data_IF_703319206524
#
_entry.id   IF_703319206524
#
_cell.length_a   1.000
_cell.length_b   1.000
_cell.length_c   1.000
_cell.angle_alpha   90.00
_cell.angle_beta   90.00
_cell.angle_gamma   90.00
#
_symmetry.space_group_name_H-M   'P 1'
#
loop_
_entity.id
_entity.type
_entity.pdbx_description
1 polymer ?
#
# COMPACT_ATOMS: atom_id res chain seq x y z
N UNK A 1 -5.96 -10.25 20.07
CA UNK A 1 -4.60 -9.07 19.67
C UNK A 1 -5.92 -8.96 18.53
N UNK A 2 -5.05 -7.73 18.14
CA UNK A 2 -5.46 -7.41 16.66
C UNK A 2 -5.33 -8.10 15.03
N UNK A 3 -3.87 -8.63 14.99
CA UNK A 3 -3.51 -9.98 14.15
C UNK A 3 -4.48 -10.10 13.47
N UNK A 4 -5.24 -11.24 14.40
CA UNK A 4 -6.07 -12.23 13.95
C UNK A 4 -7.15 -11.64 13.10
N UNK A 5 -7.68 -10.63 13.19
CA UNK A 5 -9.68 -9.67 13.13
C UNK A 5 -9.09 -8.56 11.85
N UNK A 6 -7.93 -8.20 12.03
CA UNK A 6 -7.49 -7.37 10.65
C UNK A 6 -6.63 -8.54 9.55
N UNK A 7 -5.93 -9.54 9.61
CA UNK A 7 -5.84 -10.52 8.59
C UNK A 7 -6.77 -11.15 8.58
N UNK A 8 -8.05 -11.64 9.21
CA UNK A 8 -9.38 -12.16 8.36
C UNK A 8 -10.18 -11.27 7.35
N UNK A 9 -9.99 -10.03 8.28
CA UNK A 9 -10.70 -8.75 7.13
C UNK A 9 -10.13 -8.66 5.78
N UNK A 10 -8.41 -8.78 5.71
CA UNK A 10 -7.87 -8.52 4.63
C UNK A 10 -8.08 -9.87 3.36
N UNK A 11 -7.87 -11.05 4.28
CA UNK A 11 -8.40 -12.38 3.32
C UNK A 11 -9.75 -12.51 2.85
N UNK A 12 -10.76 -11.35 3.61
CA UNK A 12 -11.93 -11.65 3.23
C UNK A 12 -11.89 -10.51 1.80
N UNK A 13 -11.37 -9.25 2.13
CA UNK A 13 -11.53 -8.37 1.20
C UNK A 13 -10.68 -8.99 -0.03
N UNK A 14 -9.93 -9.87 0.11
CA UNK A 14 -8.91 -10.19 -1.08
C UNK A 14 -9.66 -11.53 -1.95
N UNK A 15 -10.27 -12.19 -1.48
CA UNK A 15 -10.83 -13.62 -1.73
C UNK A 15 -12.29 -13.32 -1.72
N UNK A 16 -13.32 -12.63 -1.50
CA UNK A 16 -14.88 -12.50 -1.54
C UNK A 16 -15.64 -13.63 -1.72
N UNK A 17 -15.48 -14.25 -0.86
CA UNK A 17 -15.47 -15.69 -0.76
C UNK A 17 -17.27 -15.48 -0.62
N UNK A 18 -17.86 -16.41 -2.11
CA UNK A 18 -19.16 -16.34 -1.76
C UNK A 18 -19.97 -17.47 -1.07
N UNK A 19 -20.99 -17.23 -0.19
CA UNK A 19 -21.75 -17.75 0.64
C UNK A 19 -21.41 -16.57 2.15
N UNK A 20 -20.06 -15.62 1.98
CA UNK A 20 -19.94 -15.02 3.08
C UNK A 20 -20.20 -13.64 2.74
N UNK A 21 -21.01 -12.49 3.69
CA UNK A 21 -20.92 -11.35 3.88
C UNK A 21 -20.12 -10.40 4.34
N UNK A 22 -19.01 -11.03 3.24
CA UNK A 22 -17.94 -10.02 3.56
C UNK A 22 -17.82 -8.33 3.45
N UNK A 23 -18.75 -7.84 2.95
CA UNK A 23 -18.89 -6.44 2.75
C UNK A 23 -19.37 -5.57 4.15
N UNK A 24 -19.55 -6.61 4.77
CA UNK A 24 -20.81 -6.30 6.20
C UNK A 24 -19.17 -6.22 7.19
N UNK A 25 -18.65 -7.74 6.76
CA UNK A 25 -17.75 -8.45 7.84
C UNK A 25 -16.25 -7.61 8.11
N UNK A 26 -15.76 -7.35 6.97
CA UNK A 26 -14.54 -6.75 6.76
C UNK A 26 -14.46 -5.03 6.80
N UNK A 27 -15.62 -4.04 7.15
CA UNK A 27 -15.46 -3.01 8.32
C UNK A 27 -15.88 -2.98 9.79
N UNK A 28 -16.73 -4.12 9.78
CA UNK A 28 -16.77 -4.57 11.32
C UNK A 28 -15.90 -5.27 12.13
N UNK A 29 -14.99 -5.25 11.37
CA UNK A 29 -13.66 -6.16 12.13
C UNK A 29 -12.59 -5.42 12.01
N UNK A 30 -12.55 -4.06 11.20
CA UNK A 30 -11.79 -2.73 11.27
C UNK A 30 -12.12 -2.16 12.35
N UNK A 31 -13.74 -1.86 13.06
CA UNK A 31 -14.23 -1.06 14.03
C UNK A 31 -13.84 -1.68 15.31
N UNK A 32 -14.19 -3.22 15.23
CA UNK A 32 -14.09 -3.87 16.28
C UNK A 32 -12.46 -3.81 17.14
N UNK A 33 -11.61 -3.59 16.25
CA UNK A 33 -10.34 -3.55 16.31
C UNK A 33 -9.61 -2.01 16.91
N UNK A 34 -10.53 -0.91 16.07
CA UNK A 34 -10.34 0.30 16.80
C UNK A 34 -10.82 0.52 18.05
N UNK A 35 -12.25 -0.30 18.27
CA UNK A 35 -12.97 0.04 19.58
C UNK A 35 -12.13 -0.44 20.93
N UNK A 36 -11.51 -1.37 20.72
CA UNK A 36 -10.99 -3.02 21.43
C UNK A 36 -9.50 -2.94 21.85
N UNK A 37 -8.66 -2.06 20.95
CA UNK A 37 -7.54 -2.21 20.95
C UNK A 37 -6.96 -0.61 20.28
N UNK A 38 -7.72 0.67 20.19
CA UNK A 38 -7.10 1.66 19.68
C UNK A 38 -6.74 2.68 20.91
N UNK A 39 -5.96 3.02 21.18
CA UNK A 39 -5.19 4.00 22.13
C UNK A 39 -6.16 5.24 21.67
N UNK A 40 -5.60 6.33 23.03
CA UNK A 40 -6.35 7.73 22.81
C UNK A 40 -5.58 8.36 21.94
N UNK A 41 -6.43 9.00 20.96
CA UNK A 41 -5.68 10.13 19.79
C UNK A 41 -4.57 10.55 20.40
N UNK A 42 -3.48 10.32 19.22
CA UNK A 42 -2.41 11.45 19.33
C UNK A 42 -2.22 12.23 17.96
N UNK A 43 -2.77 13.28 18.48
CA UNK A 43 -2.59 14.20 17.02
C UNK A 43 -3.55 13.99 15.76
N UNK A 44 -4.93 13.58 16.70
CA UNK A 44 -6.07 12.58 15.63
C UNK A 44 -5.58 11.06 15.14
N UNK A 45 -4.53 10.87 15.31
CA UNK A 45 -4.10 9.74 14.58
C UNK A 45 -4.62 8.37 15.59
N UNK A 46 -4.76 7.44 15.25
CA UNK A 46 -5.60 6.06 15.72
C UNK A 46 -4.39 5.26 15.85
N UNK A 47 -3.64 5.10 16.97
CA UNK A 47 -2.54 4.29 17.60
C UNK A 47 -3.25 2.80 17.97
N UNK A 48 -2.91 1.65 17.61
CA UNK A 48 -3.29 0.57 18.15
C UNK A 48 -2.38 -0.92 19.20
N UNK A 49 -2.89 -0.52 20.16
CA UNK A 49 -2.03 -1.74 21.46
C UNK A 49 -2.21 -3.07 20.45
N UNK A 50 -0.81 -3.24 21.21
CA UNK A 50 -0.46 -4.81 20.91
C UNK A 50 -1.32 -5.95 21.30
N UNK A 51 -1.72 -5.71 22.52
CA UNK A 51 -3.08 -6.82 22.71
C UNK A 51 -4.62 -6.16 23.93
N UNK A 52 -5.19 -6.78 24.22
CA UNK A 52 -6.79 -6.61 25.19
C UNK A 52 -5.41 -6.19 26.76
N UNK A 53 -4.51 -6.72 27.19
CA UNK A 53 -3.54 -7.10 28.33
C UNK A 53 -2.05 -6.20 28.14
N UNK A 54 -1.62 -5.79 26.87
CA UNK A 54 -0.47 -4.88 26.70
C UNK A 54 -1.10 -3.74 25.93
N UNK A 55 -0.80 -3.39 26.78
CA UNK A 55 -0.99 -1.15 26.33
C UNK A 55 -0.01 -0.66 25.42
N UNK A 56 0.88 -1.00 25.13
CA UNK A 56 1.97 -1.02 24.44
C UNK A 56 1.56 -0.56 22.57
N UNK A 57 1.77 1.18 22.55
CA UNK A 57 1.03 1.56 21.12
C UNK A 57 1.93 0.95 20.43
N UNK A 58 2.07 0.37 19.26
CA UNK A 58 2.92 -0.67 18.13
C UNK A 58 3.10 0.38 16.78
N UNK A 59 4.01 0.76 15.94
CA UNK A 59 4.13 1.57 15.12
C UNK A 59 3.60 0.37 14.34
N UNK A 60 4.00 -0.97 14.22
CA UNK A 60 3.64 -2.35 13.18
C UNK A 60 2.03 -2.73 13.22
N UNK A 61 1.91 -2.68 14.37
CA UNK A 61 0.26 -2.73 14.57
C UNK A 61 -0.62 -1.83 14.24
N UNK A 62 -0.41 -0.35 14.37
CA UNK A 62 -0.61 0.34 13.72
C UNK A 62 -0.66 0.83 12.26
N UNK A 63 0.35 0.69 11.19
CA UNK A 63 0.62 0.41 10.06
C UNK A 63 -0.46 -0.57 9.64
N UNK A 64 -0.29 -1.90 9.86
CA UNK A 64 -1.59 -2.96 9.80
C UNK A 64 -2.95 -2.65 9.70
N UNK A 65 -3.44 -1.64 10.72
CA UNK A 65 -4.83 -1.41 10.59
C UNK A 65 -4.82 -0.65 9.65
N UNK A 66 -4.04 1.02 9.48
CA UNK A 66 -4.06 1.25 8.53
C UNK A 66 -3.69 0.98 7.24
N UNK A 67 -3.15 -0.24 6.88
CA UNK A 67 -3.24 -0.52 5.36
C UNK A 67 -4.08 -1.39 5.27
N UNK A 68 -5.07 -2.13 6.15
CA UNK A 68 -6.54 -2.38 5.73
C UNK A 68 -7.42 -1.62 5.79
N UNK A 69 -7.75 -0.17 6.43
CA UNK A 69 -8.28 0.82 6.25
C UNK A 69 -8.16 1.32 4.83
N UNK A 70 -6.82 1.69 4.29
CA UNK A 70 -6.67 1.69 3.26
C UNK A 70 -7.34 1.35 1.74
N UNK A 71 -7.11 -0.48 1.94
CA UNK A 71 -7.33 -1.41 0.79
C UNK A 71 -9.25 -1.25 0.71
N UNK A 72 -9.21 -0.73 2.69
CA UNK A 72 -11.35 -0.80 2.15
C UNK A 72 -11.43 0.31 1.83
N UNK A 73 -11.21 1.72 1.60
CA UNK A 73 -10.94 2.38 1.26
C UNK A 73 -10.92 2.37 -0.16
N UNK A 74 -9.87 1.95 -0.96
CA UNK A 74 -9.85 1.86 -2.24
C UNK A 74 -11.19 1.03 -2.90
N UNK A 75 -11.78 0.08 -2.09
CA UNK A 75 -12.72 -0.77 -2.82
C UNK A 75 -14.32 -0.47 -2.05
N UNK A 76 -14.39 0.46 -0.96
CA UNK A 76 -15.41 1.50 -0.96
C UNK A 76 -15.87 2.36 -1.20
N UNK A 77 -14.65 3.44 -1.51
CA UNK A 77 -14.51 4.56 -1.71
C UNK A 77 -14.99 5.66 -0.88
N UNK A 78 -15.04 4.89 0.56
CA UNK A 78 -15.11 6.00 2.03
C UNK A 78 -13.65 7.02 2.42
N UNK A 79 -14.32 8.14 2.44
CA UNK A 79 -12.96 8.52 2.61
C UNK A 79 -12.99 8.67 3.93
N UNK A 80 -13.46 8.40 4.75
CA UNK A 80 -13.15 7.91 6.65
C UNK A 80 -12.30 7.40 6.31
N UNK A 81 -12.00 6.37 5.91
CA UNK A 81 -11.02 5.02 6.00
C UNK A 81 -9.87 5.71 5.30
N UNK A 82 -10.15 6.44 4.56
CA UNK A 82 -8.69 6.71 3.77
C UNK A 82 -8.16 7.91 4.77
N UNK A 83 -8.83 8.59 5.26
CA UNK A 83 -8.60 9.39 6.39
C UNK A 83 -7.99 9.27 7.60
N UNK A 84 -8.64 8.01 7.94
CA UNK A 84 -8.31 6.88 9.44
C UNK A 84 -6.10 6.39 8.60
N UNK A 85 -6.56 5.56 7.55
CA UNK A 85 -4.88 5.60 6.96
C UNK A 85 -4.03 6.24 7.40
N UNK A 86 -4.18 7.34 6.73
CA UNK A 86 -3.57 8.94 6.52
C UNK A 86 -2.94 8.63 7.90
N UNK A 87 -3.33 9.27 8.50
CA UNK A 87 -3.66 9.26 9.95
C UNK A 87 -2.59 8.37 11.08
N UNK A 88 -3.08 7.38 10.89
CA UNK A 88 -2.41 6.36 11.68
C UNK A 88 -0.92 6.21 11.03
N UNK A 89 -0.54 5.73 9.71
CA UNK A 89 0.20 6.11 8.93
C UNK A 89 1.37 6.91 9.33
N UNK A 90 0.78 8.52 9.12
CA UNK A 90 1.84 9.93 10.18
C UNK A 90 2.07 9.31 11.24
N UNK A 91 1.29 8.54 12.15
CA UNK A 91 1.71 8.49 13.68
C UNK A 91 2.59 7.14 13.60
N UNK A 92 2.69 6.12 12.45
CA UNK A 92 3.46 4.97 12.52
C UNK A 92 5.14 5.83 12.08
N UNK A 93 4.98 6.74 11.24
CA UNK A 93 6.30 7.09 10.95
C UNK A 93 7.28 7.41 11.77
N UNK A 94 6.38 7.60 12.53
CA UNK A 94 7.50 8.61 13.49
C UNK A 94 8.34 7.01 14.31
N UNK A 95 8.07 5.66 13.92
CA UNK A 95 9.12 4.72 14.66
C UNK A 95 10.07 4.53 13.68
N UNK A 96 10.10 4.86 12.13
CA UNK A 96 11.19 4.89 11.40
C UNK A 96 12.72 5.73 11.83
N UNK A 97 13.79 5.63 11.76
CA UNK A 97 14.85 6.00 11.81
C UNK A 97 15.48 6.46 10.77
N UNK A 98 16.84 7.68 11.16
CA UNK A 98 17.01 7.68 9.68
C UNK A 98 18.47 7.21 8.74
N UNK A 99 18.34 5.77 10.09
CA UNK A 99 19.39 5.05 9.76
C UNK A 99 18.88 3.95 8.75
N UNK A 100 17.37 4.24 8.95
CA UNK A 100 16.14 3.09 8.11
C UNK A 100 15.94 1.68 8.69
N UNK A 101 16.44 2.01 10.36
CA UNK A 101 16.06 0.86 11.53
C UNK A 101 14.40 1.54 11.91
N UNK A 102 13.45 0.58 12.51
CA UNK A 102 12.56 0.75 12.93
C UNK A 102 12.24 0.69 14.39
N UNK A 103 12.11 1.58 15.12
CA UNK A 103 11.32 1.18 16.81
C UNK A 103 10.13 0.61 17.02
N UNK A 104 9.75 -0.21 17.77
CA UNK A 104 8.68 -0.74 18.11
C UNK A 104 7.35 0.41 18.54
N UNK A 105 7.53 1.81 19.30
CA UNK A 105 6.68 2.59 20.14
C UNK A 105 7.86 3.53 20.18
N UNK A 106 7.21 4.78 20.65
CA UNK A 106 7.59 5.94 20.75
C UNK A 106 8.00 6.57 21.85
N UNK A 107 7.55 5.88 23.05
CA UNK A 107 7.41 6.48 24.20
C UNK A 107 8.64 5.65 25.27
N UNK A 108 9.48 4.60 24.64
CA UNK A 108 10.04 4.17 25.29
C UNK A 108 11.42 3.25 24.27
N UNK A 109 12.01 4.14 23.47
CA UNK A 109 12.60 3.50 22.15
C UNK A 109 13.48 2.61 22.67
N UNK A 110 14.43 2.87 23.94
CA UNK A 110 15.73 2.37 24.54
C UNK A 110 15.29 0.57 25.14
N UNK A 111 14.18 0.70 25.65
CA UNK A 111 13.08 -0.79 26.22
C UNK A 111 12.50 -1.25 25.00
N UNK A 112 12.40 -0.72 23.78
CA UNK A 112 11.29 -1.47 23.04
C UNK A 112 12.80 -1.78 22.07
N UNK A 113 13.98 -1.18 21.92
CA UNK A 113 14.68 -1.29 21.09
C UNK A 113 15.73 -2.83 21.86
N UNK A 114 15.14 -3.19 22.74
CA UNK A 114 15.98 -4.49 23.57
C UNK A 114 15.63 -5.40 23.56
N UNK A 115 13.36 -4.73 23.54
CA UNK A 115 13.21 -6.06 23.74
C UNK A 115 13.32 -7.17 22.57
N UNK A 116 12.36 -8.07 22.67
CA UNK A 116 12.42 -9.58 22.14
C UNK A 116 11.03 -9.39 20.75
N UNK A 117 10.56 -8.37 21.11
CA UNK A 117 9.80 -7.81 20.04
C UNK A 117 10.14 -7.32 18.75
N UNK A 118 10.51 -8.31 18.22
CA UNK A 118 11.42 -7.73 16.37
C UNK A 118 10.14 -7.56 15.37
N UNK A 119 9.16 -7.22 15.62
CA UNK A 119 8.12 -6.84 14.63
C UNK A 119 8.30 -5.78 13.80
N UNK A 120 9.26 -5.03 14.21
CA UNK A 120 9.56 -3.78 13.45
C UNK A 120 9.83 -3.64 12.00
N UNK A 121 10.47 -4.32 11.39
CA UNK A 121 10.71 -3.86 9.82
C UNK A 121 9.81 -4.86 9.03
N UNK A 122 9.81 -6.52 9.16
CA UNK A 122 8.84 -6.94 8.86
C UNK A 122 7.50 -6.80 8.50
N UNK A 123 6.92 -6.65 9.80
CA UNK A 123 5.53 -6.21 9.94
C UNK A 123 5.25 -4.92 10.21
N UNK A 124 5.98 -4.15 9.49
CA UNK A 124 6.03 -2.80 9.22
C UNK A 124 5.59 -1.84 8.07
N UNK A 125 6.78 -2.06 7.13
CA UNK A 125 6.88 -2.30 5.67
C UNK A 125 6.26 -2.39 4.81
N UNK A 126 5.79 -3.82 4.79
CA UNK A 126 4.84 -4.26 3.88
C UNK A 126 3.29 -3.13 4.21
N UNK A 127 2.79 -3.38 4.56
CA UNK A 127 1.92 -1.93 5.34
C UNK A 127 2.08 -0.63 4.93
N UNK A 128 2.97 -0.70 4.76
CA UNK A 128 3.58 1.14 3.94
C UNK A 128 3.11 0.67 2.50
N UNK A 129 3.75 0.04 1.70
CA UNK A 129 3.61 -0.75 0.53
C UNK A 129 1.95 -0.95 0.17
N UNK A 130 1.79 -1.39 0.66
CA UNK A 130 0.25 -1.96 1.05
C UNK A 130 -1.34 -1.09 0.42
N UNK A 131 -0.52 0.08 1.72
CA UNK A 131 -1.25 1.53 1.78
C UNK A 131 -0.90 2.19 0.53
N UNK A 132 0.01 2.63 -0.13
CA UNK A 132 0.86 3.03 -0.96
C UNK A 132 0.08 2.64 -2.43
N UNK A 133 -0.33 1.27 -2.79
CA UNK A 133 -0.62 0.83 -3.40
C UNK A 133 -2.42 0.80 -3.51
N UNK A 134 -2.74 1.16 -2.36
CA UNK A 134 -4.19 1.65 -2.11
C UNK A 134 -4.59 2.95 -2.37
N UNK A 135 -3.58 3.94 -2.14
CA UNK A 135 -3.83 5.37 -1.94
C UNK A 135 -2.03 5.86 -2.49
N UNK A 136 -2.26 5.77 -3.81
CA UNK A 136 -1.11 6.15 -4.71
C UNK A 136 -0.86 7.50 -4.66
N UNK A 137 -1.66 8.47 -3.76
CA UNK A 137 -0.87 9.92 -3.40
C UNK A 137 -0.28 9.80 -2.41
N UNK A 138 0.31 8.52 -1.60
CA UNK A 138 0.92 8.58 -0.49
C UNK A 138 2.88 7.94 -0.65
N UNK A 139 2.37 7.59 -2.05
CA UNK A 139 3.91 7.37 -2.20
C UNK A 139 5.00 8.88 -3.18
N UNK A 140 5.92 8.92 -2.53
CA UNK A 140 6.61 10.01 -3.30
C UNK A 140 6.78 10.39 -4.12
N UNK A 141 6.38 11.82 -4.56
CA UNK A 141 6.35 12.61 -6.20
C UNK A 141 7.60 12.55 -6.90
N UNK A 142 8.97 12.75 -6.04
CA UNK A 142 9.92 12.62 -6.95
C UNK A 142 10.67 11.12 -6.87
N UNK A 143 10.19 10.54 -6.89
CA UNK A 143 10.68 8.95 -7.01
C UNK A 143 10.05 8.28 -7.93
N UNK A 144 10.21 7.29 -9.21
CA UNK A 144 9.94 6.15 -9.59
C UNK A 144 9.71 4.94 -8.50
N UNK A 145 7.91 4.75 -8.75
CA UNK A 145 7.56 2.95 -7.92
C UNK A 145 6.60 2.70 -8.44
N UNK A 146 7.05 0.71 -8.71
CA UNK A 146 6.12 0.34 -8.60
C UNK A 146 5.40 -0.44 -7.30
N UNK A 147 3.99 0.36 -7.50
CA UNK A 147 3.35 0.18 -5.85
C UNK A 147 2.57 -1.12 -6.23
N UNK A 148 2.29 -1.20 -7.12
CA UNK A 148 1.20 -2.93 -7.24
C UNK A 148 1.27 -3.74 -8.27
N UNK A 149 1.51 -5.22 -8.47
CA UNK A 149 1.46 -5.72 -10.09
C UNK A 149 0.76 -7.36 -9.53
N UNK A 150 0.04 -7.75 -10.56
CA UNK A 150 -0.75 -8.98 -10.40
C UNK A 150 0.75 -9.88 -10.82
N UNK A 151 1.58 -9.75 -11.50
CA UNK A 151 3.01 -10.90 -11.44
C UNK A 151 3.89 -10.23 -10.98
N UNK A 152 4.32 -11.44 -10.68
CA UNK A 152 5.75 -11.10 -10.17
C UNK A 152 7.33 -10.09 -10.80
N UNK A 153 7.48 -9.57 -10.59
CA UNK A 153 8.50 -8.98 -11.51
C UNK A 153 9.61 -9.48 -11.57
N UNK A 154 10.57 -9.32 -12.29
CA UNK A 154 11.55 -10.33 -12.54
C UNK A 154 12.91 -9.39 -12.41
N UNK A 155 12.87 -8.53 -13.12
CA UNK A 155 13.53 -7.14 -13.07
C UNK A 155 12.99 -5.87 -13.05
N UNK A 156 13.36 -4.82 -12.73
CA UNK A 156 12.87 -3.49 -12.99
C UNK A 156 14.20 -2.20 -13.17
N UNK A 157 14.18 -1.66 -14.16
CA UNK A 157 15.49 -0.71 -14.32
C UNK A 157 14.31 0.53 -13.92
N UNK A 158 15.15 1.77 -13.31
CA UNK A 158 14.47 3.07 -13.35
C UNK A 158 15.75 4.14 -13.87
N UNK A 159 15.45 4.80 -14.93
CA UNK A 159 16.46 5.70 -15.61
C UNK A 159 15.35 6.72 -15.48
N UNK A 160 16.03 8.16 -15.58
CA UNK A 160 15.88 9.37 -16.02
C UNK A 160 14.56 9.36 -17.09
N UNK A 161 13.28 9.07 -16.97
CA UNK A 161 12.00 9.44 -17.63
C UNK A 161 11.84 8.15 -18.64
N UNK A 162 12.29 7.12 -17.89
CA UNK A 162 12.38 5.89 -18.39
C UNK A 162 12.59 4.66 -17.72
N UNK A 163 11.26 3.92 -17.71
CA UNK A 163 11.35 2.47 -17.16
C UNK A 163 11.37 1.28 -17.97
N UNK A 164 12.28 0.39 -17.65
CA UNK A 164 11.40 -1.02 -18.25
C UNK A 164 11.55 -2.37 -17.06
N UNK A 165 10.49 -3.02 -17.60
CA UNK A 165 10.40 -4.14 -16.47
C UNK A 165 10.10 -5.40 -17.46
N UNK A 166 10.53 -6.28 -16.47
CA UNK A 166 9.80 -7.31 -17.19
C UNK A 166 9.38 -8.76 -15.61
N UNK A 167 8.48 -9.40 -16.20
CA UNK A 167 6.95 -10.11 -15.37
C UNK A 167 7.43 -11.39 -15.73
N UNK A 168 6.88 -12.29 -14.85
CA UNK A 168 6.75 -13.82 -14.64
C UNK A 168 5.71 -14.20 -15.93
N UNK A 169 4.41 -13.84 -15.67
CA UNK A 169 3.74 -14.03 -16.36
C UNK A 169 3.50 -12.88 -17.66
N UNK A 170 2.86 -13.34 -18.65
CA UNK A 170 2.58 -12.83 -20.11
C UNK A 170 1.74 -11.48 -19.45
N UNK A 171 0.28 -11.84 -18.91
CA UNK A 171 -0.71 -11.21 -18.67
C UNK A 171 -0.42 -10.47 -17.54
N UNK A 172 -0.66 -8.99 -16.77
CA UNK A 172 -0.78 -8.60 -15.78
C UNK A 172 -1.18 -7.05 -15.83
N UNK A 173 -1.66 -6.44 -14.66
CA UNK A 173 -1.48 -5.33 -14.40
C UNK A 173 -1.00 -4.76 -13.40
N UNK A 174 -0.01 -3.12 -13.25
CA UNK A 174 0.90 -2.86 -12.93
C UNK A 174 0.16 -1.53 -12.08
N UNK A 175 0.65 -0.79 -11.16
CA UNK A 175 0.65 0.38 -11.05
C UNK A 175 1.87 1.11 -10.77
N UNK A 176 2.17 1.89 -11.13
CA UNK A 176 3.21 2.50 -10.88
C UNK A 176 2.99 3.95 -10.81
N UNK A 177 3.63 4.63 -9.57
CA UNK A 177 3.75 6.53 -9.09
C UNK A 177 5.46 6.79 -10.27
N UNK A 178 4.91 8.06 -10.74
CA UNK A 178 5.79 8.52 -12.00
C UNK A 178 6.48 9.74 -11.53
N UNK A 179 7.19 9.73 -11.54
CA UNK A 179 7.98 11.38 -11.46
C UNK A 179 8.13 12.19 -12.67
N UNK A 180 7.75 11.48 -13.91
CA UNK A 180 7.08 11.89 -15.34
C UNK A 180 5.89 11.76 -15.45
N UNK A 181 6.03 12.68 -16.59
CA UNK A 181 4.45 12.32 -17.16
C UNK A 181 4.83 11.05 -18.52
N UNK A 182 4.17 10.27 -18.43
CA UNK A 182 4.59 8.95 -19.43
C UNK A 182 3.75 9.75 -20.81
N UNK A 183 4.95 9.37 -22.23
CA UNK A 183 4.75 9.47 -23.79
C UNK A 183 3.92 8.28 -24.32
N UNK A 184 4.72 7.30 -24.17
CA UNK A 184 4.44 6.13 -24.28
C UNK A 184 4.35 4.76 -23.24
N UNK A 185 4.39 3.39 -23.97
CA UNK A 185 4.18 2.14 -22.90
C UNK A 185 3.97 1.32 -24.49
N UNK A 186 5.41 0.19 -24.58
CA UNK A 186 5.09 -0.59 -25.11
C UNK A 186 5.37 -2.34 -24.17
N UNK A 187 4.91 -3.10 -25.13
CA UNK A 187 4.74 -4.15 -24.81
C UNK A 187 5.84 -4.97 -25.56
N UNK A 188 7.02 -5.87 -25.38
CA UNK A 188 7.81 -6.30 -26.63
C UNK A 188 8.32 -5.20 -27.43
N UNK A 189 7.87 -5.39 -28.93
CA UNK A 189 8.01 -4.47 -30.21
C UNK A 189 6.62 -3.59 -30.03
N UNK A 190 5.34 -3.44 -29.78
CA UNK A 190 4.04 -2.90 -30.08
C UNK A 190 3.91 -1.87 -29.09
N UNK A 191 2.88 -0.92 -29.26
CA UNK A 191 2.67 0.05 -28.93
C UNK A 191 1.43 -0.08 -28.05
N UNK A 192 1.07 0.17 -26.74
CA UNK A 192 0.46 -0.27 -25.69
C UNK A 192 -0.69 0.92 -25.84
N UNK A 193 -2.05 1.20 -26.30
CA UNK A 193 -3.16 1.74 -26.29
C UNK A 193 -3.37 2.95 -24.78
N UNK A 194 -3.12 4.07 -25.28
CA UNK A 194 -3.49 4.97 -24.12
C UNK A 194 -5.02 4.84 -24.10
N UNK A 195 -5.53 4.84 -22.49
CA UNK A 195 -7.12 4.77 -22.58
C UNK A 195 -7.62 5.97 -21.97
N UNK A 196 -8.79 6.42 -22.16
CA UNK A 196 -9.05 7.58 -21.24
C UNK A 196 -9.84 7.02 -19.61
N UNK A 197 -9.44 6.19 -19.50
CA UNK A 197 -9.96 5.84 -18.03
C UNK A 197 -9.22 4.18 -17.55
N UNK A 198 -8.91 4.18 -16.39
CA UNK A 198 -8.95 2.43 -16.16
C UNK A 198 -9.36 1.86 -17.24
N UNK A 199 -9.12 0.39 -17.95
CA UNK A 199 -9.62 -0.64 -18.36
C UNK A 199 -9.24 -2.06 -18.15
N UNK A 200 -10.10 -2.75 -18.22
CA UNK A 200 -10.09 -4.38 -18.14
C UNK A 200 -9.61 -4.90 -19.46
N UNK A 201 -9.13 -3.76 -20.53
CA UNK A 201 -8.81 -4.59 -21.53
C UNK A 201 -7.10 -3.93 -21.32
N UNK A 202 -6.22 -4.50 -22.24
CA UNK A 202 -4.92 -4.20 -22.41
C UNK A 202 -4.82 -2.66 -23.39
N UNK A 203 -3.92 -2.27 -22.60
CA UNK A 203 -3.83 -0.21 -22.72
C UNK A 203 -3.03 0.42 -21.63
N UNK A 204 -2.99 1.19 -21.44
CA UNK A 204 -2.36 2.07 -20.23
C UNK A 204 -3.23 3.58 -19.87
N UNK A 205 -3.51 3.64 -18.48
CA UNK A 205 -3.99 4.87 -18.25
C UNK A 205 -3.11 5.86 -17.03
N UNK A 206 -3.06 7.02 -17.39
CA UNK A 206 -2.23 7.74 -16.74
C UNK A 206 -3.33 9.12 -15.39
N UNK A 207 -2.91 9.07 -14.58
CA UNK A 207 -3.94 9.95 -13.89
C UNK A 207 -2.81 11.06 -13.59
N UNK A 208 -2.88 12.51 -14.06
CA UNK A 208 -1.42 13.26 -13.85
C UNK A 208 -1.66 13.93 -12.23
N UNK A 209 -3.13 14.33 -11.87
CA UNK A 209 -3.00 15.19 -10.39
C UNK A 209 -2.35 14.08 -8.99
N UNK A 210 -2.43 12.42 -9.44
CA UNK A 210 -1.55 11.38 -8.52
C UNK A 210 -0.79 10.86 -9.15
N UNK A 211 0.15 11.55 -10.43
CA UNK A 211 1.02 10.86 -11.22
C UNK A 211 1.32 9.66 -11.35
N UNK A 212 0.12 8.85 -10.96
CA UNK A 212 -0.46 7.01 -11.10
C UNK A 212 -0.15 6.79 -12.80
N UNK A 213 0.49 5.71 -13.16
CA UNK A 213 0.29 5.29 -13.86
C UNK A 213 -0.31 3.68 -13.93
N UNK A 214 -1.54 3.46 -14.37
CA UNK A 214 -1.76 1.95 -15.02
C UNK A 214 -1.67 1.26 -16.15
N UNK A 215 -1.40 0.33 -15.77
CA UNK A 215 -0.96 -0.59 -16.74
C UNK A 215 -1.59 -2.23 -16.79
N UNK A 216 -2.05 -2.22 -18.42
CA UNK A 216 -2.84 -3.92 -18.41
C UNK A 216 -2.20 -4.48 -20.00
N UNK A 217 -1.12 -5.54 -19.90
CA UNK A 217 -0.49 -5.86 -20.40
C UNK A 217 -0.75 -7.47 -20.93
N UNK A 218 -0.32 -8.06 -22.05
CA UNK A 218 -0.15 -9.06 -22.25
C UNK A 218 1.19 -10.01 -22.76
N UNK A 219 2.23 -9.42 -22.91
CA UNK A 219 3.28 -9.30 -22.93
C UNK A 219 4.07 -8.90 -21.54
N UNK A 220 5.19 -9.87 -21.38
CA UNK A 220 6.03 -10.11 -20.32
C UNK A 220 7.53 -8.95 -19.89
N UNK A 221 7.66 -8.22 -21.07
CA UNK A 221 8.63 -7.21 -21.21
C UNK A 221 7.88 -5.42 -21.90
N UNK A 222 8.01 -4.71 -20.87
CA UNK A 222 7.03 -3.71 -21.13
C UNK A 222 8.26 -2.50 -20.54
N UNK A 223 8.08 -1.36 -21.47
CA UNK A 223 8.94 -0.12 -21.08
C UNK A 223 7.87 0.95 -20.91
N UNK A 224 8.17 1.84 -20.31
CA UNK A 224 7.80 3.02 -20.11
C UNK A 224 8.53 4.73 -20.64
N UNK A 225 8.17 5.52 -21.55
CA UNK A 225 9.09 6.42 -21.73
C UNK A 225 8.38 7.67 -21.06
N UNK A 226 9.02 8.81 -21.03
CA UNK A 226 8.57 10.33 -20.43
C UNK A 226 8.98 11.08 -21.56
N UNK A 227 7.92 12.01 -21.43
CA UNK A 227 8.13 13.01 -22.62
C UNK A 227 9.54 13.55 -22.81
N UNK A 228 10.01 13.91 -23.57
CA UNK A 228 11.45 14.36 -23.67
C UNK A 228 11.17 16.19 -23.48
N UNK A 229 11.65 16.58 -22.98
CA UNK A 229 11.89 17.91 -22.36
C UNK A 229 12.50 18.94 -23.35
#
# INVERSE_FOLDING_TARGET
DQLSPLETARYLLAMRPSGCDWIHEVPRLIEWVKETLGAPAFFSAEPIHEQIFCYFVMGSHTARYASLCALWSQYSGDAAYKERAIRALNWASYMANDDGTVTVGVDRPDYYNQCWFTDGYFDYVPHFIDSMAAIPGLAPNDADHLLASTSVVKEIDYTTKHIRYKTFDRMGKQVLKLSFVPSQVRIGKELLTQSASPSETPGWFFEPEEQVLQIHHQEDDIEIFGVEG
#
